data_IF_305370385350
#
_entry.id   IF_305370385350
#
_cell.length_a   1.000
_cell.length_b   1.000
_cell.length_c   1.000
_cell.angle_alpha   90.00
_cell.angle_beta   90.00
_cell.angle_gamma   90.00
#
_symmetry.space_group_name_H-M   'P 1'
#
loop_
_entity.id
_entity.type
_entity.pdbx_description
1 polymer ?
#
# COMPACT_ATOMS: atom_id res chain seq x y z
N UNK A 1 15.46 12.13 -49.65
CA UNK A 1 13.71 11.65 -49.83
C UNK A 1 13.18 13.15 -50.44
N UNK A 2 13.01 14.05 -49.95
CA UNK A 2 12.17 15.15 -49.89
C UNK A 2 12.22 15.87 -51.03
N UNK A 3 13.40 15.69 -51.06
CA UNK A 3 13.71 16.51 -52.88
C UNK A 3 12.94 15.57 -53.99
N UNK A 4 12.38 14.80 -54.20
CA UNK A 4 12.04 14.13 -54.98
C UNK A 4 10.04 14.61 -55.38
N UNK A 5 9.74 15.01 -54.47
CA UNK A 5 8.17 15.03 -54.73
C UNK A 5 7.82 16.56 -55.19
N UNK A 6 8.77 17.40 -54.98
CA UNK A 6 8.64 18.64 -55.03
C UNK A 6 9.31 19.41 -57.00
N UNK A 7 10.36 18.23 -57.20
CA UNK A 7 10.76 17.53 -58.33
C UNK A 7 9.14 18.15 -59.46
N UNK A 8 8.27 16.96 -58.92
CA UNK A 8 6.96 16.96 -60.01
C UNK A 8 6.01 18.12 -59.63
N UNK A 9 6.14 19.19 -58.64
CA UNK A 9 5.40 20.73 -59.38
C UNK A 9 6.00 21.47 -59.62
N UNK A 10 7.19 21.17 -59.47
CA UNK A 10 8.23 22.04 -60.61
C UNK A 10 7.97 22.15 -62.00
N UNK A 11 8.26 20.53 -62.34
CA UNK A 11 7.91 20.17 -63.79
C UNK A 11 6.60 20.73 -64.06
N UNK A 12 5.54 20.37 -63.81
CA UNK A 12 4.42 20.87 -63.95
C UNK A 12 4.75 22.59 -64.09
N UNK A 13 5.27 23.41 -63.21
CA UNK A 13 5.18 24.67 -63.25
C UNK A 13 5.59 24.91 -64.75
N UNK A 14 6.74 24.53 -64.51
CA UNK A 14 7.74 24.69 -65.93
C UNK A 14 6.91 24.53 -67.25
N UNK A 15 6.14 23.42 -67.49
CA UNK A 15 5.34 22.77 -68.34
C UNK A 15 4.14 23.66 -68.44
N UNK A 16 3.23 23.94 -67.61
CA UNK A 16 2.13 25.59 -67.60
C UNK A 16 2.87 26.85 -68.45
N UNK A 17 4.07 27.22 -67.92
CA UNK A 17 4.90 28.39 -68.84
C UNK A 17 5.17 28.11 -70.02
N UNK A 18 5.68 26.75 -70.09
CA UNK A 18 5.86 26.65 -71.81
C UNK A 18 4.63 26.54 -72.84
N UNK A 19 3.67 25.87 -71.88
CA UNK A 19 2.45 25.91 -72.77
C UNK A 19 1.83 27.49 -73.00
N UNK A 20 1.99 28.32 -71.92
CA UNK A 20 1.94 29.59 -72.25
C UNK A 20 2.14 30.06 -73.17
N UNK A 21 3.72 29.89 -73.34
CA UNK A 21 4.68 30.47 -74.20
C UNK A 21 4.32 30.06 -75.93
N UNK A 22 3.84 28.66 -75.90
CA UNK A 22 3.16 28.50 -77.38
C UNK A 22 2.16 28.91 -77.76
N UNK A 23 1.51 28.27 -76.87
CA UNK A 23 0.16 29.27 -77.49
C UNK A 23 -0.09 30.70 -77.45
N UNK A 24 0.67 31.00 -77.00
CA UNK A 24 1.16 33.29 -77.28
C UNK A 24 1.71 33.39 -78.58
N UNK A 25 2.63 32.35 -78.93
CA UNK A 25 3.46 32.55 -80.04
C UNK A 25 2.24 32.30 -81.05
N UNK A 26 1.50 30.83 -80.96
CA UNK A 26 1.02 30.62 -82.40
C UNK A 26 -0.48 31.42 -82.60
N UNK A 27 -0.95 32.11 -81.37
CA UNK A 27 -2.37 32.94 -81.62
C UNK A 27 -1.91 34.71 -81.86
N UNK A 28 -0.64 34.77 -81.07
CA UNK A 28 -0.75 36.38 -81.09
C UNK A 28 -0.47 37.13 -80.00
N UNK A 29 -1.48 36.28 -79.10
CA UNK A 29 -2.43 37.01 -78.13
C UNK A 29 -1.57 36.72 -77.00
N UNK A 30 -0.46 36.98 -76.39
CA UNK A 30 0.62 36.66 -75.07
C UNK A 30 -0.13 36.91 -73.76
N UNK A 31 -0.87 38.18 -73.08
CA UNK A 31 -1.23 38.54 -72.48
C UNK A 31 -2.65 37.55 -71.96
N UNK A 32 -3.48 36.82 -72.96
CA UNK A 32 -4.62 36.25 -73.15
C UNK A 32 -4.38 34.92 -72.86
N UNK A 33 -3.18 34.58 -73.03
CA UNK A 33 -2.61 33.27 -72.90
C UNK A 33 -2.11 32.86 -71.91
N UNK A 34 -0.85 33.78 -71.20
CA UNK A 34 -0.54 33.77 -70.14
C UNK A 34 -2.24 33.85 -69.17
N UNK A 35 -2.83 34.15 -69.07
CA UNK A 35 -4.13 34.81 -68.25
C UNK A 35 -4.67 33.37 -68.15
N UNK A 36 -5.14 32.65 -69.29
CA UNK A 36 -5.81 31.36 -69.55
C UNK A 36 -5.04 30.02 -68.81
N UNK A 37 -3.58 30.31 -69.34
CA UNK A 37 -3.23 29.15 -68.29
C UNK A 37 -2.66 28.90 -67.09
N UNK A 38 -2.75 30.42 -66.99
CA UNK A 38 -2.62 30.78 -65.11
C UNK A 38 -3.73 30.31 -64.51
N UNK A 39 -4.97 30.76 -64.75
CA UNK A 39 -6.02 30.65 -64.11
C UNK A 39 -6.60 28.93 -64.22
N UNK A 40 -6.17 28.29 -65.18
CA UNK A 40 -6.53 26.78 -65.13
C UNK A 40 -5.44 26.48 -64.29
N UNK A 41 -4.43 26.61 -64.09
CA UNK A 41 -3.56 25.92 -63.24
C UNK A 41 -4.13 26.32 -61.40
N UNK A 42 -4.70 27.56 -61.58
CA UNK A 42 -4.54 27.94 -59.75
C UNK A 42 -5.90 27.08 -59.70
N UNK A 43 -7.06 27.16 -60.57
CA UNK A 43 -8.43 26.33 -60.84
C UNK A 43 -7.80 24.77 -60.30
N UNK A 44 -6.78 24.42 -60.66
CA UNK A 44 -6.63 22.67 -59.99
C UNK A 44 -5.85 22.60 -59.07
N UNK A 45 -5.31 23.58 -58.73
CA UNK A 45 -4.92 23.95 -57.41
C UNK A 45 -5.61 23.91 -55.83
N UNK A 46 -6.84 24.88 -56.19
CA UNK A 46 -7.97 25.21 -55.56
C UNK A 46 -8.74 23.78 -55.50
N UNK A 47 -8.98 22.72 -56.90
CA UNK A 47 -9.57 22.03 -56.79
C UNK A 47 -8.79 20.78 -56.01
N UNK A 48 -7.50 20.67 -55.80
CA UNK A 48 -6.77 19.51 -55.11
C UNK A 48 -6.90 20.46 -53.42
N UNK A 49 -6.94 21.44 -52.85
CA UNK A 49 -6.89 21.85 -52.26
C UNK A 49 -8.36 21.81 -51.19
N UNK A 50 -9.70 21.73 -52.21
CA UNK A 50 -10.83 21.01 -51.42
C UNK A 50 -11.13 20.35 -51.47
N UNK A 51 -10.35 19.49 -52.21
CA UNK A 51 -10.50 17.86 -51.95
C UNK A 51 -9.86 17.10 -50.87
N UNK A 52 -8.73 17.60 -50.59
CA UNK A 52 -8.11 17.45 -49.01
C UNK A 52 -8.82 18.45 -48.08
N UNK A 53 -9.42 19.24 -48.27
CA UNK A 53 -10.40 19.82 -47.02
C UNK A 53 -11.43 18.61 -46.72
N UNK A 54 -12.30 18.20 -48.29
CA UNK A 54 -13.31 17.32 -47.60
C UNK A 54 -12.80 16.12 -47.16
N UNK A 55 -11.36 15.43 -47.57
CA UNK A 55 -11.08 14.32 -46.88
C UNK A 55 -10.73 14.53 -45.53
N UNK A 56 -10.35 15.86 -45.09
CA UNK A 56 -9.38 16.22 -43.51
C UNK A 56 -11.23 16.13 -42.86
N UNK A 57 -11.92 16.86 -43.43
CA UNK A 57 -13.29 17.15 -42.66
C UNK A 57 -14.06 15.62 -42.42
N UNK A 58 -14.07 15.19 -43.58
CA UNK A 58 -14.31 13.26 -43.77
C UNK A 58 -13.55 12.27 -42.66
N UNK A 59 -12.91 13.02 -41.64
CA UNK A 59 -12.02 12.09 -40.65
C UNK A 59 -10.58 11.65 -40.94
N UNK A 60 -10.58 11.49 -42.16
CA UNK A 60 -9.83 10.88 -43.29
C UNK A 60 -9.61 9.15 -43.28
N UNK A 61 -10.32 8.72 -43.56
CA UNK A 61 -10.10 7.34 -43.77
C UNK A 61 -9.75 6.92 -45.07
N UNK A 62 -8.60 5.93 -44.63
CA UNK A 62 -7.74 5.34 -45.34
C UNK A 62 -7.99 4.76 -46.98
N UNK A 63 -9.12 4.18 -47.26
CA UNK A 63 -10.25 4.14 -48.70
C UNK A 63 -10.85 5.19 -49.29
N UNK A 64 -10.51 6.51 -48.46
CA UNK A 64 -10.81 7.87 -49.30
C UNK A 64 -9.76 8.48 -49.49
N UNK A 65 -8.70 8.27 -49.77
CA UNK A 65 -7.29 9.25 -49.67
C UNK A 65 -7.29 9.70 -51.12
N UNK A 66 -7.38 10.90 -51.17
CA UNK A 66 -7.06 11.73 -52.85
C UNK A 66 -6.17 11.17 -53.11
N UNK A 67 -6.08 10.55 -54.53
CA UNK A 67 -5.22 10.55 -55.43
C UNK A 67 -4.51 11.57 -55.90
N UNK A 68 -3.18 11.50 -55.35
CA UNK A 68 -2.12 13.15 -55.56
C UNK A 68 -1.18 12.36 -55.54
N UNK A 69 -0.40 13.08 -56.30
CA UNK A 69 1.30 12.77 -56.91
C UNK A 69 2.16 14.05 -56.06
N UNK A 70 3.17 14.00 -55.87
CA UNK A 70 4.07 14.70 -55.78
C UNK A 70 3.69 15.31 -54.54
N UNK A 71 3.75 16.58 -54.21
CA UNK A 71 3.74 17.08 -52.62
C UNK A 71 2.74 17.07 -52.12
N UNK A 72 1.71 17.10 -52.60
CA UNK A 72 0.45 16.45 -52.27
C UNK A 72 0.03 14.97 -51.42
N UNK A 73 1.06 14.33 -52.31
CA UNK A 73 1.03 12.96 -51.67
C UNK A 73 1.42 12.65 -50.08
N UNK A 74 2.63 13.22 -50.26
CA UNK A 74 3.48 13.57 -48.99
C UNK A 74 3.04 14.21 -47.73
N UNK A 75 2.11 15.29 -47.79
CA UNK A 75 0.97 16.03 -47.23
C UNK A 75 -0.14 14.83 -46.86
N UNK A 76 -0.72 14.20 -47.39
CA UNK A 76 -1.74 13.57 -47.03
C UNK A 76 -0.98 12.48 -46.01
N UNK A 77 0.05 11.93 -46.42
CA UNK A 77 0.33 10.90 -45.83
C UNK A 77 1.10 10.86 -44.72
N UNK A 78 1.68 12.33 -44.59
CA UNK A 78 2.20 13.34 -43.32
C UNK A 78 1.25 13.42 -42.30
N UNK A 79 -0.20 13.77 -42.86
CA UNK A 79 -1.00 13.85 -41.92
C UNK A 79 -1.66 12.66 -41.59
N UNK A 80 -1.91 11.98 -42.05
CA UNK A 80 -2.60 10.55 -41.82
C UNK A 80 -1.22 9.76 -40.51
N UNK A 81 -0.09 10.31 -40.92
CA UNK A 81 0.57 8.92 -40.20
C UNK A 81 1.10 10.03 -38.56
N UNK A 82 0.47 10.85 -38.71
CA UNK A 82 0.05 12.07 -37.53
C UNK A 82 -0.87 11.72 -36.63
N UNK A 83 -1.87 11.18 -37.49
CA UNK A 83 -3.33 10.74 -36.86
C UNK A 83 -3.14 9.58 -35.92
N UNK A 84 -2.75 8.69 -36.93
CA UNK A 84 -1.89 7.47 -36.28
C UNK A 84 -1.13 7.67 -35.33
N UNK A 85 0.21 8.36 -35.63
CA UNK A 85 0.40 8.02 -34.27
C UNK A 85 -0.04 8.56 -32.85
N UNK A 86 -1.13 9.87 -32.83
CA UNK A 86 -2.04 10.33 -31.97
C UNK A 86 -2.64 9.71 -31.59
N UNK A 87 -3.64 8.66 -32.50
CA UNK A 87 -4.57 7.77 -31.45
C UNK A 87 -3.50 6.34 -31.15
N UNK A 88 -2.50 5.74 -31.67
CA UNK A 88 -1.66 4.99 -30.84
C UNK A 88 -1.23 5.40 -29.35
N UNK A 89 -0.67 6.92 -28.94
CA UNK A 89 -0.70 7.39 -27.93
C UNK A 89 -1.63 7.26 -27.13
N UNK A 90 -3.29 7.90 -27.31
CA UNK A 90 -4.03 7.74 -26.26
C UNK A 90 -4.54 6.64 -26.28
N UNK A 91 -4.27 5.55 -27.49
CA UNK A 91 -4.59 3.97 -26.75
C UNK A 91 -3.95 3.70 -25.92
N UNK A 92 -2.23 3.53 -26.24
CA UNK A 92 -1.29 3.12 -25.28
C UNK A 92 -1.66 4.18 -23.75
N UNK A 93 -1.95 5.09 -23.83
CA UNK A 93 -2.23 5.89 -22.08
C UNK A 93 -3.42 5.34 -21.72
N UNK A 94 -4.65 4.70 -22.49
CA UNK A 94 -5.52 4.39 -21.84
C UNK A 94 -5.13 2.97 -21.20
N UNK A 95 -4.57 2.08 -22.06
CA UNK A 95 -4.54 1.06 -21.67
C UNK A 95 -3.59 0.93 -20.66
N UNK A 96 -2.56 1.81 -20.25
CA UNK A 96 -1.48 2.10 -19.05
C UNK A 96 -2.17 2.25 -17.84
N UNK A 97 -3.51 3.18 -17.79
CA UNK A 97 -4.34 3.48 -17.19
C UNK A 97 -5.50 2.66 -16.69
N UNK A 98 -6.18 2.05 -17.61
CA UNK A 98 -6.44 1.04 -16.97
C UNK A 98 -6.28 -0.11 -16.51
N UNK A 99 -4.87 -0.26 -16.38
CA UNK A 99 -3.86 -1.36 -16.32
C UNK A 99 -3.89 -1.39 -14.61
N UNK A 100 -2.93 0.43 -14.55
CA UNK A 100 -2.86 1.09 -13.00
C UNK A 100 -4.21 0.57 -12.56
N UNK A 101 -5.43 1.24 -13.13
CA UNK A 101 -7.04 1.12 -12.31
C UNK A 101 -7.08 -0.79 -11.80
N UNK A 102 -6.67 -1.86 -12.42
CA UNK A 102 -7.07 -2.92 -12.35
C UNK A 102 -6.37 -3.62 -11.26
N UNK A 103 -4.42 -2.81 -11.19
CA UNK A 103 -3.52 -3.13 -10.25
C UNK A 103 -4.24 -3.22 -9.15
N UNK A 104 -4.60 -1.46 -8.68
CA UNK A 104 -5.25 -1.03 -7.55
C UNK A 104 -6.74 -1.68 -7.19
N UNK A 105 -7.30 -2.31 -8.16
CA UNK A 105 -8.96 -3.25 -7.81
C UNK A 105 -8.36 -4.18 -6.92
N UNK A 106 -7.30 -4.78 -7.54
CA UNK A 106 -6.54 -6.04 -7.16
C UNK A 106 -5.93 -6.23 -5.82
N UNK A 107 -5.86 -4.71 -5.48
CA UNK A 107 -5.02 -4.63 -3.61
C UNK A 107 -6.46 -5.37 -2.86
N UNK A 108 -6.18 -6.39 -1.89
CA UNK A 108 -6.65 -6.72 -0.72
C UNK A 108 -7.06 -5.43 0.10
N UNK A 109 -6.43 -4.70 0.24
CA UNK A 109 -6.39 -3.54 1.59
C UNK A 109 -7.37 -2.08 0.58
N UNK A 110 -8.18 -1.81 1.80
CA UNK A 110 -8.97 -1.06 0.99
C UNK A 110 -7.94 0.38 1.29
N UNK A 111 -7.95 1.59 0.03
CA UNK A 111 -7.12 1.89 -0.49
C UNK A 111 -7.98 3.61 -0.31
N UNK A 112 -7.86 4.45 -0.08
CA UNK A 112 -8.76 5.81 -0.45
C UNK A 112 -7.87 7.28 -0.18
N UNK A 113 -8.38 7.76 -1.09
CA UNK A 113 -7.09 9.26 -1.17
C UNK A 113 -8.04 10.49 -1.06
N UNK A 114 -7.55 11.05 0.30
CA UNK A 114 -8.74 12.00 0.84
C UNK A 114 -7.45 13.47 0.61
N UNK A 115 -8.49 14.39 1.00
CA UNK A 115 -7.48 15.72 0.76
C UNK A 115 -7.18 16.51 2.35
N UNK A 116 -6.75 17.55 2.15
CA UNK A 116 -6.46 17.76 3.59
C UNK A 116 -7.73 18.44 4.47
N UNK A 117 -8.72 18.39 4.09
CA UNK A 117 -10.19 18.53 4.45
C UNK A 117 -11.18 17.33 5.08
N UNK A 118 -10.17 15.97 4.53
CA UNK A 118 -10.52 14.30 4.71
C UNK A 118 -11.81 14.30 3.42
N UNK A 119 -11.36 15.21 2.73
CA UNK A 119 -12.96 15.06 1.66
C UNK A 119 -12.26 13.73 0.47
N UNK A 120 -13.26 12.34 0.09
CA UNK A 120 -12.77 11.69 -0.50
C UNK A 120 -12.65 11.93 -2.08
N UNK A 121 -11.35 11.76 -2.28
CA UNK A 121 -11.21 11.92 -3.95
C UNK A 121 -11.39 10.62 -4.76
N UNK A 122 -10.78 9.24 -3.84
CA UNK A 122 -10.80 8.40 -4.82
C UNK A 122 -10.68 6.84 -3.73
N UNK A 123 -11.48 5.83 -4.26
CA UNK A 123 -11.13 5.00 -3.47
C UNK A 123 -11.04 3.50 -4.09
N UNK A 124 -10.34 2.68 -3.80
CA UNK A 124 -10.59 0.78 -4.48
C UNK A 124 -11.54 0.18 -4.19
N UNK A 125 -11.89 -0.79 -4.65
CA UNK A 125 -13.09 -1.98 -4.59
C UNK A 125 -13.03 -2.37 -2.90
N UNK A 126 -11.90 -2.46 -2.14
CA UNK A 126 -11.84 -3.01 -1.28
C UNK A 126 -12.25 -2.13 -0.21
N UNK A 127 -12.48 -0.72 -0.49
CA UNK A 127 -12.87 0.37 0.51
C UNK A 127 -14.25 0.23 0.65
N UNK A 128 -15.01 -0.57 -0.64
CA UNK A 128 -16.41 -0.67 -0.49
C UNK A 128 -16.12 -2.29 0.76
N UNK A 129 -15.85 -3.19 0.33
CA UNK A 129 -15.81 -4.06 1.03
C UNK A 129 -15.75 -3.91 2.82
N UNK A 130 -14.73 -3.73 2.91
CA UNK A 130 -14.03 -3.18 4.27
C UNK A 130 -15.03 -2.46 5.33
N UNK A 131 -14.73 -1.42 4.38
CA UNK A 131 -15.33 0.35 4.70
C UNK A 131 -17.32 0.17 4.56
N UNK A 132 -17.27 -0.14 3.12
CA UNK A 132 -18.54 0.53 2.92
C UNK A 132 -18.62 1.89 2.21
N UNK A 133 -17.68 2.16 1.38
CA UNK A 133 -17.10 3.35 1.36
C UNK A 133 -17.18 2.83 -0.56
N UNK A 134 -18.07 3.73 -1.63
CA UNK A 134 -17.95 3.56 -2.75
C UNK A 134 -17.40 4.81 -3.77
N UNK A 135 -16.12 4.68 -4.43
CA UNK A 135 -16.09 6.23 -5.34
C UNK A 135 -17.23 6.88 -5.64
N UNK A 136 -18.03 6.66 -6.40
CA UNK A 136 -18.86 7.07 -7.15
C UNK A 136 -19.84 7.36 -6.56
N UNK A 137 -20.17 7.02 -4.99
CA UNK A 137 -21.54 7.62 -4.59
C UNK A 137 -20.84 8.74 -3.17
N UNK A 138 -19.53 8.53 -2.98
CA UNK A 138 -19.24 8.57 -1.83
C UNK A 138 -17.70 10.20 -2.13
N UNK A 139 -17.83 10.15 -3.59
CA UNK A 139 -16.93 11.17 -4.04
C UNK A 139 -17.65 12.65 -3.15
N UNK A 140 -16.61 13.54 -2.83
CA UNK A 140 -16.75 14.73 -2.50
C UNK A 140 -17.24 14.49 -0.75
N UNK A 141 -17.38 13.43 -0.29
CA UNK A 141 -17.98 13.64 1.13
C UNK A 141 -16.81 13.75 2.07
N UNK A 142 -16.71 13.88 3.40
CA UNK A 142 -15.71 14.01 4.72
C UNK A 142 -16.25 12.28 5.05
N UNK A 143 -14.32 11.53 5.08
CA UNK A 143 -14.14 10.62 5.68
C UNK A 143 -14.78 10.14 6.92
N UNK A 144 -14.40 11.32 7.76
CA UNK A 144 -14.69 11.14 8.89
C UNK A 144 -16.45 10.93 9.39
N UNK A 145 -17.57 11.62 8.53
CA UNK A 145 -18.80 11.35 8.81
C UNK A 145 -19.48 10.05 8.43
N UNK A 146 -18.70 9.39 7.34
CA UNK A 146 -18.90 7.78 6.69
C UNK A 146 -18.30 7.28 7.96
N UNK A 147 -16.94 7.00 8.68
CA UNK A 147 -16.31 6.28 9.33
C UNK A 147 -16.22 7.10 10.75
N UNK A 148 -17.63 6.65 11.70
CA UNK A 148 -17.87 7.65 13.20
C UNK A 148 -16.51 6.68 14.11
N UNK A 149 -15.86 6.64 14.46
CA UNK A 149 -14.92 6.24 15.03
C UNK A 149 -13.93 7.72 15.96
N UNK A 150 -13.99 7.56 17.21
CA UNK A 150 -12.90 8.57 17.87
C UNK A 150 -11.69 8.35 17.47
N UNK A 151 -10.75 6.91 17.44
CA UNK A 151 -9.58 6.54 16.60
C UNK A 151 -9.59 7.46 15.59
N UNK A 152 -10.43 7.20 14.40
CA UNK A 152 -10.22 7.77 13.51
C UNK A 152 -9.84 9.25 13.43
N UNK A 153 -11.13 10.05 14.08
CA UNK A 153 -10.78 11.47 14.52
C UNK A 153 -9.41 11.64 15.10
N UNK A 154 -8.38 10.98 15.98
CA UNK A 154 -7.69 11.26 16.32
C UNK A 154 -6.55 11.32 15.44
N UNK A 155 -6.64 10.70 14.68
CA UNK A 155 -5.13 10.00 13.82
C UNK A 155 -5.36 11.18 12.52
N UNK A 156 -6.67 11.35 12.57
CA UNK A 156 -7.19 12.50 11.05
C UNK A 156 -6.68 13.95 11.89
N UNK A 157 -6.98 14.15 13.08
CA UNK A 157 -6.67 15.28 13.58
C UNK A 157 -4.99 15.50 13.61
N UNK A 158 -4.21 14.56 14.60
CA UNK A 158 -3.01 14.33 14.39
C UNK A 158 -1.81 14.20 13.59
N UNK A 159 -2.82 14.23 12.04
CA UNK A 159 -1.66 14.14 10.93
C UNK A 159 -0.68 13.14 10.75
N UNK A 160 -0.31 12.40 11.71
CA UNK A 160 1.04 11.50 12.07
C UNK A 160 0.89 10.27 10.98
N UNK A 161 2.03 10.55 10.17
CA UNK A 161 1.91 9.31 9.31
C UNK A 161 2.83 7.71 9.87
N UNK A 162 3.17 8.27 10.97
CA UNK A 162 3.47 6.67 11.94
C UNK A 162 2.64 6.29 12.75
N UNK A 163 1.22 6.81 12.93
CA UNK A 163 0.41 6.63 13.93
C UNK A 163 -0.60 6.03 13.00
N UNK A 164 -0.84 4.05 13.76
CA UNK A 164 -1.52 2.99 13.23
C UNK A 164 -2.82 3.15 14.30
N UNK A 165 -3.97 3.16 13.94
CA UNK A 165 -5.21 2.71 14.77
C UNK A 165 -6.12 1.63 14.33
N UNK A 166 -6.21 0.79 15.17
CA UNK A 166 -7.08 -0.32 14.92
C UNK A 166 -8.63 0.33 15.47
N UNK A 167 -9.84 0.14 14.22
CA UNK A 167 -11.18 -0.27 14.31
C UNK A 167 -11.83 -1.47 13.92
N UNK A 168 -13.26 -1.26 13.87
CA UNK A 168 -14.11 -2.21 14.05
C UNK A 168 -14.37 -2.00 12.74
N UNK A 169 -14.93 -2.38 11.59
CA UNK A 169 -15.36 -2.50 10.42
C UNK A 169 -16.53 -1.98 10.27
N UNK A 170 -16.76 -0.74 9.92
CA UNK A 170 -18.31 -0.59 9.81
C UNK A 170 -19.61 -1.88 9.24
N UNK A 171 -19.21 -2.30 8.51
CA UNK A 171 -19.60 -3.62 7.74
C UNK A 171 -20.51 -4.86 8.36
N UNK A 172 -18.98 -5.28 9.06
CA UNK A 172 -19.16 -6.30 10.27
C UNK A 172 -18.31 -6.27 11.55
N UNK A 173 -18.72 -6.46 12.39
CA UNK A 173 -18.49 -6.10 13.65
C UNK A 173 -17.14 -7.26 13.88
N UNK A 174 -17.42 -7.78 13.24
CA UNK A 174 -16.14 -9.43 13.30
C UNK A 174 -14.79 -8.89 12.53
N UNK A 175 -14.70 -8.15 12.20
CA UNK A 175 -13.97 -7.73 11.26
C UNK A 175 -13.32 -6.30 11.61
N UNK A 176 -12.01 -7.00 11.77
CA UNK A 176 -10.48 -6.04 13.03
C UNK A 176 -10.34 -5.52 11.83
N UNK A 177 -9.96 -4.20 11.60
CA UNK A 177 -9.18 -2.94 10.48
C UNK A 177 -8.00 -2.55 11.44
N UNK A 178 -6.83 -2.24 10.78
CA UNK A 178 -5.60 -1.40 11.25
C UNK A 178 -5.11 -0.44 10.30
N UNK A 179 -5.45 0.59 10.53
CA UNK A 179 -5.64 2.12 9.87
C UNK A 179 -4.71 3.04 9.83
N UNK A 180 -3.85 3.36 8.75
CA UNK A 180 -2.91 4.42 8.91
C UNK A 180 -2.93 5.30 7.79
N UNK A 181 -2.39 6.61 7.75
CA UNK A 181 -2.31 7.55 6.85
C UNK A 181 -0.90 7.72 6.41
N UNK A 182 -0.87 8.04 5.11
CA UNK A 182 0.38 8.07 4.24
C UNK A 182 0.47 9.52 3.65
N UNK A 183 0.93 10.24 3.75
CA UNK A 183 1.52 11.91 3.11
C UNK A 183 1.65 11.19 1.81
N UNK A 184 0.83 11.40 0.56
CA UNK A 184 1.27 11.37 -0.77
C UNK A 184 1.98 12.54 -1.53
N UNK A 185 1.26 13.33 -1.41
CA UNK A 185 1.82 14.86 -1.53
C UNK A 185 1.53 15.97 -0.93
N UNK A 186 1.46 17.74 -1.09
CA UNK A 186 1.29 18.19 -0.66
C UNK A 186 -0.43 18.51 -0.46
N UNK A 187 -1.08 18.33 0.74
CA UNK A 187 -2.23 18.34 0.44
C UNK A 187 -2.80 17.31 0.30
N UNK A 188 -2.49 15.94 0.09
CA UNK A 188 -2.80 14.90 -0.61
C UNK A 188 -2.76 13.58 0.26
N UNK A 189 -3.51 13.35 0.69
CA UNK A 189 -3.11 11.54 2.00
C UNK A 189 -3.87 10.35 1.42
N UNK A 190 -3.35 8.96 1.74
CA UNK A 190 -3.41 7.97 1.03
C UNK A 190 -3.73 7.25 2.68
N UNK A 191 -5.27 7.09 2.48
CA UNK A 191 -5.57 6.57 3.90
C UNK A 191 -6.01 4.66 3.65
N UNK A 192 -4.98 4.42 3.85
CA UNK A 192 -5.06 1.97 4.01
C UNK A 192 -5.33 2.13 4.96
N UNK A 193 -6.12 0.67 4.72
CA UNK A 193 -6.65 0.09 5.47
C UNK A 193 -6.59 -1.49 5.14
N UNK A 194 -6.22 -2.32 6.61
CA UNK A 194 -6.15 -3.28 6.44
C UNK A 194 -6.76 -4.92 7.12
N UNK A 195 -7.47 -5.56 6.42
CA UNK A 195 -7.84 -6.80 7.27
C UNK A 195 -7.05 -7.10 8.46
N UNK A 196 -7.03 -7.05 9.94
CA UNK A 196 -5.92 -8.00 10.67
C UNK A 196 -6.50 -9.01 11.34
N UNK A 197 -7.83 -9.52 11.34
CA UNK A 197 -8.95 -10.21 11.91
C UNK A 197 -8.54 -11.77 12.22
N UNK A 198 -7.85 -12.00 10.60
CA UNK A 198 -7.03 -13.44 10.69
C UNK A 198 -6.18 -13.88 11.81
N UNK A 199 -5.24 -12.51 11.62
CA UNK A 199 -4.26 -12.23 12.94
C UNK A 199 -4.35 -12.31 14.36
N UNK A 200 -5.31 -11.53 14.73
CA UNK A 200 -5.72 -10.96 16.45
C UNK A 200 -6.57 -12.70 16.65
N UNK A 201 -7.30 -12.89 15.43
CA UNK A 201 -7.91 -14.61 16.35
C UNK A 201 -6.96 -15.32 16.33
N UNK A 202 -5.80 -15.52 15.73
CA UNK A 202 -5.09 -16.83 15.59
C UNK A 202 -4.21 -16.69 17.16
N UNK A 203 -4.13 -15.20 17.14
CA UNK A 203 -3.16 -14.87 18.60
C UNK A 203 -4.15 -15.08 19.71
N UNK A 204 -5.36 -14.60 19.59
CA UNK A 204 -6.38 -14.90 20.60
C UNK A 204 -6.51 -16.14 20.60
N UNK A 205 -6.66 -16.89 19.93
CA UNK A 205 -6.51 -18.81 20.14
C UNK A 205 -5.44 -18.86 20.76
N UNK A 206 -4.53 -18.54 20.40
CA UNK A 206 -2.77 -19.42 21.07
C UNK A 206 -2.92 -18.78 22.59
N UNK A 207 -3.07 -17.47 22.63
CA UNK A 207 -2.85 -17.70 24.06
C UNK A 207 -4.17 -17.93 25.06
N UNK A 208 -5.12 -18.44 24.61
CA UNK A 208 -6.11 -19.18 25.05
C UNK A 208 -6.26 -20.77 25.32
N UNK A 209 -5.17 -21.20 24.74
CA UNK A 209 -4.62 -22.19 24.62
C UNK A 209 -3.52 -22.21 25.97
N UNK A 210 -2.25 -21.31 25.45
CA UNK A 210 -1.26 -21.73 26.71
C UNK A 210 -1.83 -21.34 27.74
N UNK A 211 -3.47 -20.36 28.23
CA UNK A 211 -3.38 -20.67 29.71
C UNK A 211 -4.40 -21.55 30.29
N UNK A 212 -5.42 -21.79 29.22
CA UNK A 212 -5.87 -23.43 29.69
C UNK A 212 -4.92 -24.52 29.77
N UNK A 213 -4.56 -24.63 29.03
CA UNK A 213 -3.53 -25.88 28.79
C UNK A 213 -2.47 -26.15 30.22
N UNK A 214 -2.10 -24.32 30.81
CA UNK A 214 -1.50 -24.43 31.73
C UNK A 214 -1.67 -24.53 32.93
N UNK A 215 -3.54 -24.04 33.68
CA UNK A 215 -4.05 -24.61 34.31
C UNK A 215 -3.98 -25.69 34.17
N UNK A 216 -4.67 -26.94 33.58
CA UNK A 216 -5.18 -28.05 32.85
C UNK A 216 -3.83 -28.83 33.74
N UNK A 217 -2.48 -28.62 33.47
CA UNK A 217 -0.99 -28.93 33.37
C UNK A 217 -1.01 -28.90 35.34
N UNK A 218 -1.23 -27.49 35.76
CA UNK A 218 -0.59 -27.51 36.65
C UNK A 218 -1.21 -28.06 37.82
N UNK A 219 -2.51 -28.41 38.15
CA UNK A 219 -3.03 -28.99 38.57
C UNK A 219 -2.63 -30.34 38.92
N UNK A 220 -3.03 -31.71 38.24
CA UNK A 220 -2.36 -32.77 38.41
C UNK A 220 -0.98 -32.86 38.63
N UNK A 221 -0.09 -31.62 38.14
CA UNK A 221 1.23 -31.70 38.81
C UNK A 221 1.81 -31.29 40.14
N UNK A 222 0.54 -30.28 40.64
CA UNK A 222 0.59 -29.92 42.40
C UNK A 222 0.05 -31.29 43.03
N UNK A 223 -0.67 -31.83 42.37
CA UNK A 223 -0.85 -33.08 43.60
C UNK A 223 0.42 -34.17 43.14
N UNK A 224 0.64 -34.36 41.64
CA UNK A 224 1.89 -35.05 42.27
C UNK A 224 3.00 -34.53 42.78
N UNK A 225 3.45 -33.41 42.56
CA UNK A 225 4.75 -33.12 43.71
C UNK A 225 4.36 -32.81 45.27
N UNK A 226 3.21 -32.69 45.38
CA UNK A 226 2.32 -33.46 47.11
C UNK A 226 2.81 -34.28 47.55
N UNK A 227 2.16 -35.48 46.82
CA UNK A 227 2.85 -36.97 46.86
C UNK A 227 4.53 -36.99 47.54
N UNK A 228 5.04 -36.60 46.50
CA UNK A 228 6.61 -36.77 46.14
C UNK A 228 6.97 -36.05 47.51
N UNK A 229 6.63 -35.26 47.97
CA UNK A 229 7.08 -34.36 48.97
C UNK A 229 6.48 -35.18 50.60
N UNK A 230 5.43 -35.94 50.45
CA UNK A 230 5.00 -36.81 51.55
C UNK A 230 6.11 -38.08 51.75
N UNK A 231 6.17 -38.37 50.06
CA UNK A 231 7.53 -39.86 50.21
C UNK A 231 8.71 -39.10 50.70
N UNK A 232 9.15 -37.98 50.41
CA UNK A 232 10.12 -37.26 51.37
C UNK A 232 10.33 -37.03 52.79
N UNK A 233 9.37 -37.02 53.11
CA UNK A 233 9.42 -36.60 54.51
C UNK A 233 8.61 -37.83 55.24
N UNK A 234 8.49 -39.20 54.68
CA UNK A 234 8.53 -40.47 55.00
C UNK A 234 9.77 -41.39 55.60
N UNK A 235 9.66 -41.27 56.83
CA UNK A 235 11.09 -41.84 57.52
C UNK A 235 10.88 -43.45 57.65
N UNK A 236 9.84 -43.72 56.76
CA UNK A 236 10.11 -45.49 56.95
C UNK A 236 10.34 -46.21 55.00
N UNK A 237 10.48 -44.75 54.39
CA UNK A 237 10.78 -45.22 52.92
C UNK A 237 12.44 -45.95 52.73
N UNK A 238 12.11 -47.16 52.10
CA UNK A 238 13.33 -47.65 51.93
C UNK A 238 14.63 -46.62 51.39
N UNK A 239 15.66 -47.06 51.44
CA UNK A 239 16.86 -46.26 51.30
C UNK A 239 17.18 -46.25 49.79
N UNK A 240 17.26 -47.47 49.12
CA UNK A 240 17.38 -47.43 47.61
C UNK A 240 15.94 -46.81 47.07
N UNK A 241 14.82 -46.31 47.72
CA UNK A 241 14.22 -45.31 46.97
C UNK A 241 14.30 -43.99 46.80
N UNK A 242 15.35 -43.13 47.88
CA UNK A 242 14.95 -41.78 48.16
C UNK A 242 15.97 -41.62 46.71
N UNK A 243 16.58 -41.75 46.09
CA UNK A 243 16.66 -41.04 44.63
C UNK A 243 16.05 -41.16 43.85
N UNK A 244 15.28 -41.86 43.47
CA UNK A 244 14.53 -42.10 42.26
C UNK A 244 13.10 -41.18 42.82
N UNK A 245 12.46 -41.08 44.28
CA UNK A 245 11.70 -39.84 44.72
C UNK A 245 12.44 -38.82 44.91
N UNK A 246 13.27 -38.01 44.27
CA UNK A 246 14.32 -36.92 45.07
C UNK A 246 14.27 -36.56 43.29
N UNK A 247 14.63 -37.85 42.53
CA UNK A 247 14.59 -37.37 40.96
C UNK A 247 13.27 -37.42 40.25
N UNK A 248 11.98 -37.67 40.57
CA UNK A 248 10.97 -37.15 40.41
C UNK A 248 10.79 -36.07 40.66
N UNK A 249 10.38 -35.79 42.18
CA UNK A 249 10.42 -34.08 42.60
C UNK A 249 11.21 -33.00 41.66
N UNK A 250 12.62 -33.16 41.24
CA UNK A 250 13.21 -32.04 40.66
C UNK A 250 12.81 -32.37 39.09
N UNK A 251 11.91 -33.26 38.37
CA UNK A 251 11.28 -33.25 37.29
C UNK A 251 9.94 -32.78 37.59
N UNK A 252 9.55 -32.83 38.17
CA UNK A 252 7.95 -32.15 38.82
C UNK A 252 8.34 -30.87 39.16
N UNK A 253 9.54 -30.14 39.58
CA UNK A 253 9.83 -29.03 39.88
C UNK A 253 9.85 -28.19 38.36
N UNK A 254 11.49 -28.99 38.02
CA UNK A 254 11.60 -28.35 36.24
C UNK A 254 10.06 -28.55 35.60
N UNK A 255 8.96 -28.87 35.50
CA UNK A 255 7.86 -29.08 34.77
C UNK A 255 6.66 -27.91 34.61
N UNK A 256 6.84 -27.83 36.33
CA UNK A 256 6.31 -26.44 36.95
C UNK A 256 7.11 -24.99 36.15
N UNK A 257 8.10 -24.95 36.20
CA UNK A 257 9.29 -23.66 36.07
C UNK A 257 8.66 -23.80 34.32
N UNK A 258 9.10 -24.65 33.69
CA UNK A 258 8.84 -24.77 32.17
C UNK A 258 6.91 -24.52 31.76
N UNK A 259 6.32 -24.57 32.24
CA UNK A 259 5.04 -23.99 32.71
C UNK A 259 4.53 -22.69 32.67
N UNK A 260 5.50 -21.94 33.66
CA UNK A 260 5.54 -20.63 34.43
C UNK A 260 5.98 -19.92 33.19
N UNK A 261 7.15 -20.50 32.80
CA UNK A 261 7.95 -19.53 31.89
C UNK A 261 7.32 -19.49 29.99
N UNK A 262 6.38 -20.43 29.96
CA UNK A 262 5.54 -20.51 28.76
C UNK A 262 4.38 -19.56 28.95
N UNK A 263 4.08 -19.37 30.23
CA UNK A 263 2.58 -18.43 29.99
C UNK A 263 3.34 -16.63 30.57
N UNK A 264 4.96 -16.75 31.10
CA UNK A 264 5.41 -15.34 30.57
C UNK A 264 5.42 -15.04 29.92
N UNK A 265 6.35 -16.16 28.65
CA UNK A 265 6.58 -15.52 27.46
C UNK A 265 4.86 -15.20 26.32
N UNK A 266 3.95 -16.16 27.13
CA UNK A 266 2.51 -15.75 26.41
C UNK A 266 2.15 -14.80 26.70
N UNK A 267 2.75 -13.98 27.39
CA UNK A 267 1.94 -12.46 27.90
C UNK A 267 3.09 -11.09 27.53
N UNK A 268 4.32 -11.04 27.55
CA UNK A 268 5.15 -10.86 26.68
C UNK A 268 5.06 -10.08 25.40
N UNK A 269 4.76 -11.52 24.35
CA UNK A 269 4.61 -11.22 23.00
C UNK A 269 3.36 -10.71 23.07
N UNK A 270 2.40 -10.18 23.84
CA UNK A 270 0.94 -9.46 23.58
C UNK A 270 1.77 -7.98 24.20
N UNK A 271 2.73 -7.94 25.13
CA UNK A 271 2.33 -6.55 25.50
C UNK A 271 3.91 -5.64 25.05
N UNK A 272 4.54 -6.22 23.80
CA UNK A 272 5.13 -5.59 22.54
C UNK A 272 3.75 -4.78 21.50
N UNK A 273 2.68 -4.93 21.70
CA UNK A 273 1.53 -4.24 20.70
C UNK A 273 0.73 -3.13 21.92
N UNK A 274 0.81 -3.01 23.07
CA UNK A 274 0.13 -2.40 23.73
C UNK A 274 1.67 -1.02 23.83
N UNK A 275 1.41 0.10 23.75
CA UNK A 275 1.82 1.13 23.84
C UNK A 275 2.60 0.98 25.73
N UNK A 276 2.65 -0.01 26.04
CA UNK A 276 3.19 -0.02 27.31
C UNK A 276 3.08 1.39 28.30
N UNK A 277 2.59 1.20 28.99
CA UNK A 277 2.65 3.18 29.76
C UNK A 277 3.85 2.98 30.33
N UNK A 278 5.09 3.45 29.89
CA UNK A 278 6.15 3.42 30.32
C UNK A 278 6.52 4.38 31.69
N UNK A 279 6.77 3.71 32.77
CA UNK A 279 6.75 4.92 34.12
C UNK A 279 8.08 4.72 34.51
N UNK A 280 8.40 5.74 34.75
CA UNK A 280 10.00 6.08 35.33
C UNK A 280 9.99 5.16 36.90
N UNK A 281 11.26 4.56 36.61
CA UNK A 281 11.35 2.99 37.51
C UNK A 281 12.16 4.06 38.72
N UNK A 282 12.52 4.06 39.82
CA UNK A 282 13.50 3.85 40.91
C UNK A 282 14.05 2.68 40.96
N UNK A 283 15.51 2.38 40.06
CA UNK A 283 15.98 1.43 39.85
C UNK A 283 16.82 0.99 41.58
N UNK A 284 17.44 2.03 42.33
CA UNK A 284 17.73 1.35 43.74
C UNK A 284 16.62 0.99 44.19
N UNK A 285 15.53 1.72 44.85
CA UNK A 285 14.10 0.96 45.06
C UNK A 285 14.03 -0.29 44.70
N UNK A 286 13.94 -0.58 43.55
CA UNK A 286 13.65 -2.09 42.55
C UNK A 286 14.75 -2.96 43.35
N UNK A 287 16.32 -2.59 43.17
CA UNK A 287 17.04 -3.54 43.82
C UNK A 287 17.10 -3.89 45.33
N UNK A 288 16.46 -3.16 45.81
CA UNK A 288 16.56 -2.95 47.16
C UNK A 288 15.25 -4.13 47.30
N UNK A 289 14.15 -4.63 46.85
CA UNK A 289 13.27 -4.97 47.32
C UNK A 289 13.45 -6.21 46.55
N UNK A 290 14.20 -6.50 45.62
CA UNK A 290 14.82 -7.78 44.97
C UNK A 290 15.68 -8.38 46.35
N UNK A 291 16.75 -7.54 46.53
CA UNK A 291 17.33 -7.93 47.81
C UNK A 291 16.95 -8.29 48.82
N UNK A 292 16.23 -7.65 49.56
CA UNK A 292 14.73 -8.70 50.63
C UNK A 292 14.49 -9.72 50.55
N UNK A 293 14.00 -9.91 49.25
CA UNK A 293 13.37 -11.21 48.24
C UNK A 293 13.89 -12.48 48.71
N UNK A 294 15.84 -11.83 48.44
CA UNK A 294 16.60 -12.89 48.34
C UNK A 294 17.66 -13.45 49.70
N UNK A 295 17.21 -12.07 50.83
CA UNK A 295 17.66 -12.32 51.79
C UNK A 295 17.93 -14.16 52.81
N UNK A 296 16.49 -14.25 52.61
CA UNK A 296 16.45 -15.74 53.42
C UNK A 296 17.40 -16.60 52.42
N UNK A 297 17.50 -16.80 51.46
CA UNK A 297 17.95 -17.68 50.24
C UNK A 297 19.72 -17.32 50.58
N UNK A 298 20.38 -16.44 50.50
CA UNK A 298 21.70 -15.86 50.92
C UNK A 298 22.25 -16.18 52.38
N UNK A 299 21.40 -16.33 53.13
CA UNK A 299 21.60 -15.97 54.47
C UNK A 299 21.83 -17.78 54.64
N UNK A 300 21.02 -18.58 53.78
CA UNK A 300 21.43 -20.29 53.85
C UNK A 300 22.47 -20.62 53.47
N UNK A 301 22.90 -20.07 52.55
CA UNK A 301 24.20 -20.32 51.87
C UNK A 301 25.63 -19.79 52.36
N UNK A 302 25.57 -18.79 52.87
CA UNK A 302 26.60 -17.77 53.64
C UNK A 302 27.16 -17.02 52.45
N UNK A 303 25.77 -16.14 51.86
CA UNK A 303 26.84 -15.27 50.67
C UNK A 303 26.29 -13.71 51.51
N UNK A 304 26.97 -12.48 50.69
CA UNK A 304 26.96 -11.03 51.31
C UNK A 304 26.33 -10.74 50.22
N UNK A 305 25.32 -10.55 49.84
CA UNK A 305 25.19 -9.17 48.60
C UNK A 305 25.30 -7.88 49.53
N UNK A 306 26.29 -7.25 47.84
CA UNK A 306 26.50 -5.58 48.48
C UNK A 306 25.78 -5.21 46.86
N UNK A 307 24.82 -4.17 47.02
CA UNK A 307 24.93 -3.27 46.05
C UNK A 307 25.04 -1.90 45.90
N UNK A 308 25.99 -1.88 44.42
CA UNK A 308 26.36 -0.57 44.38
C UNK A 308 25.92 0.31 43.09
N UNK A 309 24.94 1.28 43.81
CA UNK A 309 24.07 1.71 42.76
C UNK A 309 23.57 3.36 42.59
N UNK A 310 24.21 4.15 41.80
CA UNK A 310 23.57 5.16 42.09
C UNK A 310 22.17 5.56 42.28
N UNK A 311 22.43 6.68 43.13
CA UNK A 311 20.69 7.46 43.42
C UNK A 311 19.60 7.49 42.82
N UNK A 312 20.62 8.38 41.25
CA UNK A 312 19.71 8.90 40.90
C UNK A 312 19.28 7.99 39.79
N UNK A 313 19.56 7.36 39.29
CA UNK A 313 19.36 6.56 38.34
C UNK A 313 17.70 5.70 38.25
N UNK A 314 16.92 6.07 37.02
CA UNK A 314 15.55 6.00 36.89
C UNK A 314 15.82 5.23 35.51
N UNK A 315 15.15 3.93 35.14
CA UNK A 315 14.35 3.57 34.00
C UNK A 315 13.24 3.79 33.35
N UNK A 316 12.98 4.04 32.20
CA UNK A 316 11.91 4.08 31.47
C UNK A 316 11.59 2.57 31.59
N UNK A 317 10.28 2.20 31.85
CA UNK A 317 9.46 0.66 31.69
C UNK A 317 8.97 0.24 32.24
N UNK A 318 8.30 -1.01 32.33
CA UNK A 318 7.06 -1.70 33.12
C UNK A 318 7.67 -2.52 33.88
N UNK A 319 7.04 -1.84 35.64
CA UNK A 319 8.01 -2.42 36.82
C UNK A 319 7.49 -4.09 36.66
N UNK A 320 6.21 -4.27 37.00
CA UNK A 320 6.30 -5.87 36.90
C UNK A 320 7.20 -6.89 35.39
N UNK A 321 7.63 -6.03 34.73
CA UNK A 321 8.54 -6.79 33.72
C UNK A 321 10.04 -7.33 34.14
N UNK A 322 10.46 -6.26 34.87
CA UNK A 322 11.47 -6.14 35.81
C UNK A 322 11.37 -7.52 36.96
N UNK A 323 11.13 -7.07 38.00
CA UNK A 323 10.72 -8.50 39.15
C UNK A 323 10.51 -9.82 38.59
#
# INVERSE_FOLDING_TARGET
MIYDYWQVEIRRLIAAVVLALIVGYATGYWLLSFLLVSSSYIAWILFKLRQLQKWLVAGQPPESMPDSDGAWEQITYLIHRSKQKSKSRKKKQRETLDRLNNVMAALPDATILINQDFIIQWSNPAAARLLGIQTEADWGNRLDNLIRSPELYALLRAGDAEQEIRLNSPMDDNIILQAHLVPVQKNLYLFNVRDISQGVHLQQTRKAFFANASHELRTPLTVLAGYLELFEDDSELPEHLIPAVQQARAQADRMQRIISDMLSLSKLENDEQRRVVQTEINVPELLEDVSVSLNDTLAADSHTLSLNVDPSLYLLGHEPDLL
#
